data_IF_223560624015
#
_entry.id   IF_223560624015
#
_cell.length_a   1.000
_cell.length_b   1.000
_cell.length_c   1.000
_cell.angle_alpha   90.00
_cell.angle_beta   90.00
_cell.angle_gamma   90.00
#
_symmetry.space_group_name_H-M   'P 1'
#
loop_
_entity.id
_entity.type
_entity.pdbx_description
1 polymer ?
#
# COMPACT_ATOMS: atom_id res chain seq x y z
N UNK A 1 -8.77 -11.63 -1.74
CA UNK A 1 -8.11 -10.11 -1.55
C UNK A 1 -8.62 -9.37 -0.45
N UNK A 2 -10.33 -9.03 -0.28
CA UNK A 2 -11.06 -8.91 0.58
C UNK A 2 -11.37 -9.12 1.81
N UNK A 3 -11.35 -10.45 2.32
CA UNK A 3 -11.43 -11.03 3.45
C UNK A 3 -9.94 -10.54 3.70
N UNK A 4 -8.41 -10.60 3.50
CA UNK A 4 -7.70 -10.41 4.27
C UNK A 4 -7.38 -9.10 5.25
N UNK A 5 -7.76 -8.01 3.90
CA UNK A 5 -8.01 -6.82 4.62
C UNK A 5 -9.15 -6.61 5.57
N UNK A 6 -10.18 -7.78 5.84
CA UNK A 6 -11.00 -7.24 6.97
C UNK A 6 -10.32 -7.90 7.98
N UNK A 7 -9.66 -8.56 8.18
CA UNK A 7 -9.42 -9.55 8.72
C UNK A 7 -8.23 -8.38 10.07
N UNK A 8 -9.20 -8.71 11.64
CA UNK A 8 -8.54 -7.42 12.65
C UNK A 8 -6.95 -7.61 13.02
N UNK A 9 -6.49 -8.63 13.05
CA UNK A 9 -5.10 -9.31 12.52
C UNK A 9 -4.29 -8.44 11.95
N UNK A 10 -4.44 -8.77 10.21
CA UNK A 10 -3.92 -7.85 9.63
C UNK A 10 -4.14 -6.66 9.33
N UNK A 11 -4.90 -5.79 9.68
CA UNK A 11 -5.40 -4.28 10.22
C UNK A 11 -4.54 -3.63 11.56
N UNK A 12 -3.99 -4.24 12.28
CA UNK A 12 -3.01 -3.93 13.24
C UNK A 12 -1.56 -3.72 12.24
N UNK A 13 -1.06 -4.05 11.16
CA UNK A 13 0.10 -3.82 10.68
C UNK A 13 -0.36 -2.16 10.62
N UNK A 14 1.12 -1.32 10.53
CA UNK A 14 2.00 0.01 10.22
C UNK A 14 1.44 0.04 8.73
N UNK A 15 2.09 -1.16 7.89
CA UNK A 15 2.39 -1.13 6.53
C UNK A 15 1.89 -2.40 5.95
N UNK A 16 0.64 -2.63 4.85
CA UNK A 16 0.98 -3.88 4.44
C UNK A 16 1.04 -3.78 2.80
N UNK A 17 1.96 -4.31 2.35
CA UNK A 17 2.73 -4.61 0.77
C UNK A 17 1.58 -5.76 0.31
N UNK A 18 0.99 -5.29 -1.00
CA UNK A 18 0.60 -6.28 -1.43
C UNK A 18 0.92 -6.72 -2.99
N UNK A 19 1.35 -8.19 -3.79
CA UNK A 19 1.90 -8.27 -4.70
C UNK A 19 0.35 -9.01 -5.12
N UNK A 20 0.20 -8.17 -6.58
CA UNK A 20 -0.49 -9.20 -7.58
C UNK A 20 -1.91 -8.65 -6.85
N UNK A 21 -2.56 -7.83 -6.89
CA UNK A 21 -3.93 -7.28 -5.92
C UNK A 21 -5.12 -7.58 -6.98
N UNK A 22 -4.66 -8.18 -8.12
CA UNK A 22 -5.80 -8.04 -8.75
C UNK A 22 -6.74 -9.85 -9.31
N UNK A 23 -6.93 -10.06 -8.17
CA UNK A 23 -8.21 -11.02 -8.08
C UNK A 23 -9.60 -10.41 -7.79
N UNK A 24 -9.92 -9.38 -8.76
CA UNK A 24 -11.21 -8.42 -8.82
C UNK A 24 -11.53 -8.22 -9.99
N UNK A 25 -12.27 -9.39 -10.76
CA UNK A 25 -12.57 -9.14 -11.77
C UNK A 25 -13.39 -7.56 -12.27
N UNK A 26 -13.98 -7.17 -11.68
CA UNK A 26 -15.13 -5.81 -11.76
C UNK A 26 -14.30 -4.68 -11.85
N UNK A 27 -13.28 -4.22 -10.74
CA UNK A 27 -12.81 -2.50 -11.02
C UNK A 27 -11.51 -2.40 -9.85
N UNK A 28 -10.71 -1.66 -10.60
CA UNK A 28 -9.48 -1.43 -10.18
C UNK A 28 -9.09 -0.91 -8.29
N UNK A 29 -10.62 0.09 -8.27
CA UNK A 29 -10.68 0.91 -6.72
C UNK A 29 -12.43 0.98 -5.91
N UNK A 30 -12.95 0.04 -6.57
CA UNK A 30 -14.33 0.20 -6.13
C UNK A 30 -15.05 -0.56 -4.74
N UNK A 31 -13.88 -1.55 -4.34
CA UNK A 31 -13.95 -2.07 -3.45
C UNK A 31 -12.69 -2.19 -2.73
N UNK A 32 -12.55 -1.35 -1.49
CA UNK A 32 -11.51 -1.16 -0.26
C UNK A 32 -11.59 -1.16 1.02
N UNK A 33 -11.85 -3.02 1.58
CA UNK A 33 -12.21 -3.09 2.67
C UNK A 33 -11.11 -2.31 3.95
N UNK A 34 -10.14 -1.79 4.07
CA UNK A 34 -9.38 -1.26 4.42
C UNK A 34 -9.34 0.57 4.73
N UNK A 35 -10.31 0.87 3.65
CA UNK A 35 -10.45 2.57 3.42
C UNK A 35 -10.29 3.47 4.80
N UNK A 36 -10.88 2.85 5.78
CA UNK A 36 -11.30 3.49 6.94
C UNK A 36 -9.71 3.78 7.92
N UNK A 37 -8.99 3.10 7.77
CA UNK A 37 -8.24 2.64 8.87
C UNK A 37 -6.45 3.25 7.92
N UNK A 38 -6.73 2.50 6.64
CA UNK A 38 -5.49 2.78 5.81
C UNK A 38 -5.21 3.58 4.58
N UNK A 39 -4.81 4.41 4.13
CA UNK A 39 -4.58 4.89 2.85
C UNK A 39 -4.02 3.61 1.78
N UNK A 40 -4.52 3.81 0.60
CA UNK A 40 -4.21 3.16 -0.30
C UNK A 40 -2.86 3.85 -1.39
N UNK A 41 -2.40 3.28 -1.62
CA UNK A 41 -1.41 3.47 -2.73
C UNK A 41 -0.77 2.59 -3.47
N UNK A 42 -1.02 3.04 -5.35
CA UNK A 42 -0.53 2.24 -6.16
C UNK A 42 -0.11 2.59 -7.14
N UNK A 43 0.92 2.62 -8.12
CA UNK A 43 0.93 2.26 -9.09
C UNK A 43 -0.30 3.04 -10.08
N UNK A 44 -0.31 3.93 -10.73
CA UNK A 44 -1.38 4.53 -11.99
C UNK A 44 -1.73 3.13 -13.08
N UNK A 45 -2.75 2.95 -13.92
CA UNK A 45 -2.50 1.81 -14.84
C UNK A 45 -1.83 3.12 -15.66
N UNK A 46 -0.93 2.38 -16.86
CA UNK A 46 -0.70 3.01 -17.83
C UNK A 46 -0.58 1.89 -19.18
N UNK A 47 -0.76 2.76 -20.51
CA UNK A 47 -1.28 1.66 -21.53
C UNK A 47 -2.01 0.49 -21.44
N UNK A 48 -3.16 0.39 -20.50
CA UNK A 48 -4.00 -0.58 -20.00
C UNK A 48 -2.73 -1.56 -18.90
N UNK A 49 -1.59 -1.30 -18.86
CA UNK A 49 -1.02 -1.96 -18.31
C UNK A 49 -1.57 -1.63 -16.55
N UNK A 50 -2.33 -2.53 -15.43
CA UNK A 50 -3.03 -2.66 -14.36
C UNK A 50 -1.46 -2.50 -13.18
N UNK A 51 -1.29 -1.84 -12.42
CA UNK A 51 -0.50 -2.53 -11.34
C UNK A 51 -0.24 -3.57 -11.07
N UNK A 52 0.73 -4.05 -10.35
CA UNK A 52 0.53 -5.42 -9.98
C UNK A 52 0.92 -5.32 -8.43
N UNK A 53 1.18 -4.38 -7.98
CA UNK A 53 1.69 -4.04 -6.11
C UNK A 53 0.81 -3.05 -5.67
N UNK A 54 0.58 -3.17 -4.51
CA UNK A 54 -0.38 -2.17 -3.73
C UNK A 54 0.47 -1.91 -2.15
N UNK A 55 -0.23 -0.61 -1.87
CA UNK A 55 0.69 -0.35 -0.58
C UNK A 55 -0.76 -0.22 0.55
N UNK A 56 -0.80 -0.06 1.58
CA UNK A 56 -2.06 0.39 2.87
C UNK A 56 -1.13 0.71 3.92
N UNK A 57 -0.73 2.05 3.97
CA UNK A 57 -0.21 2.40 5.13
C UNK A 57 -1.31 3.14 5.99
N UNK A 58 -0.92 2.64 7.10
CA UNK A 58 -2.37 3.24 8.52
C UNK A 58 -2.25 4.90 8.63
N UNK A 59 -3.61 4.84 8.47
CA UNK A 59 -3.70 6.57 8.88
C UNK A 59 -3.04 7.18 10.08
N UNK A 60 -2.50 6.29 10.98
CA UNK A 60 -2.17 6.53 12.55
C UNK A 60 -0.99 7.10 11.75
N UNK A 61 -0.25 7.12 11.38
CA UNK A 61 0.98 7.06 10.90
C UNK A 61 0.93 8.75 10.16
N UNK A 62 1.52 9.90 10.67
CA UNK A 62 1.25 11.55 10.47
C UNK A 62 2.01 11.34 8.63
N UNK A 63 1.30 11.85 8.03
CA UNK A 63 1.43 11.68 6.51
C UNK A 63 2.72 13.04 6.20
N UNK A 64 3.48 13.61 6.79
CA UNK A 64 4.42 14.13 6.85
C UNK A 64 5.80 13.05 7.32
N UNK A 65 5.60 12.03 8.01
CA UNK A 65 6.58 11.14 8.20
C UNK A 65 7.06 9.63 6.97
N UNK A 66 6.32 9.69 5.89
CA UNK A 66 6.42 9.03 4.66
C UNK A 66 6.35 9.50 3.31
N UNK A 67 7.42 9.11 2.41
CA UNK A 67 6.94 9.47 1.06
C UNK A 67 6.88 7.97 0.02
N UNK A 68 6.51 8.37 -0.91
CA UNK A 68 5.97 7.22 -1.87
C UNK A 68 6.20 7.79 -3.45
N UNK A 69 6.71 6.68 -3.94
CA UNK A 69 7.29 6.76 -5.30
C UNK A 69 6.96 5.68 -6.03
N UNK A 70 6.31 5.88 -7.13
CA UNK A 70 6.08 4.68 -8.13
C UNK A 70 7.14 5.16 -9.21
N UNK A 71 7.79 3.62 -9.18
CA UNK A 71 8.65 2.95 -10.38
C UNK A 71 8.35 2.43 -11.33
N UNK A 72 7.35 1.30 -11.28
CA UNK A 72 6.43 0.76 -12.83
C UNK A 72 5.07 0.14 -12.11
N UNK A 73 4.16 -0.17 -13.25
CA UNK A 73 3.51 -1.02 -12.57
C UNK A 73 3.36 -2.28 -11.60
N UNK A 74 5.10 -2.84 -11.46
CA UNK A 74 5.53 -3.69 -10.36
C UNK A 74 6.56 -3.53 -9.11
N UNK A 75 6.28 -2.09 -9.37
CA UNK A 75 7.21 -1.67 -8.29
C UNK A 75 7.34 -0.19 -7.72
N UNK A 76 7.39 -0.25 -6.65
CA UNK A 76 6.60 1.03 -5.51
C UNK A 76 8.06 1.23 -4.63
N UNK A 77 8.11 2.47 -4.00
CA UNK A 77 8.94 2.71 -2.65
C UNK A 77 8.23 3.58 -1.53
N UNK A 78 8.16 2.94 -0.25
CA UNK A 78 7.55 3.57 0.69
C UNK A 78 9.42 3.82 1.64
N UNK A 79 9.44 5.27 1.83
CA UNK A 79 10.12 5.60 3.00
C UNK A 79 9.34 6.05 4.14
N UNK A 80 9.47 5.57 5.31
CA UNK A 80 9.33 5.92 6.47
C UNK A 80 10.32 6.44 7.20
N UNK A 81 10.06 7.65 7.96
CA UNK A 81 11.13 8.23 8.75
C UNK A 81 10.45 7.89 10.51
N UNK A 82 11.03 7.76 11.48
CA UNK A 82 10.64 7.32 12.72
C UNK A 82 11.40 8.16 13.57
N UNK A 83 10.57 8.41 14.70
CA UNK A 83 11.34 9.44 16.03
C UNK A 83 11.87 8.40 16.57
N UNK A 84 12.02 7.34 17.30
CA UNK A 84 12.49 6.53 18.06
C UNK A 84 14.45 6.54 17.07
N UNK A 85 14.65 6.91 17.36
CA UNK A 85 16.50 7.03 16.67
C UNK A 85 15.62 7.21 14.23
N UNK A 86 16.90 8.20 14.26
CA UNK A 86 16.87 8.18 12.56
C UNK A 86 16.93 6.82 11.97
N UNK A 87 16.48 5.98 11.81
CA UNK A 87 16.21 5.03 11.40
C UNK A 87 15.33 5.11 10.18
N UNK A 88 15.78 5.19 8.95
CA UNK A 88 14.55 5.54 7.68
C UNK A 88 14.90 3.97 7.07
N UNK A 89 13.74 2.86 7.30
CA UNK A 89 13.41 1.90 6.12
C UNK A 89 13.21 2.16 4.97
N UNK A 90 13.75 1.70 3.95
CA UNK A 90 13.25 2.00 2.79
C UNK A 90 12.59 0.37 2.40
N UNK A 91 11.06 0.26 2.35
CA UNK A 91 10.59 -1.29 1.83
C UNK A 91 10.24 -1.24 0.44
N UNK A 92 10.73 -2.04 0.01
CA UNK A 92 10.90 -2.10 -1.36
C UNK A 92 10.10 -3.56 -1.70
N UNK A 93 8.76 -3.50 -2.31
CA UNK A 93 8.23 -4.56 -2.89
C UNK A 93 7.70 -4.75 -4.50
N UNK A 94 8.58 -5.91 -4.79
CA UNK A 94 9.39 -6.37 -5.60
C UNK A 94 8.17 -7.27 -6.54
#
# INVERSE_FOLDING_TARGET
MATFLRDPEVLKASVIAIQEPWKNEYDDTTHQPARRTHQLLHPKAVDDVRARVALYVNKKIDPAMWTHITVSPDYQILHLRHLRGEISYSLYID
#
